data_IF_845906851476
#
_entry.id   IF_845906851476
#
_cell.length_a   1.000
_cell.length_b   1.000
_cell.length_c   1.000
_cell.angle_alpha   90.00
_cell.angle_beta   90.00
_cell.angle_gamma   90.00
#
_symmetry.space_group_name_H-M   'P 1'
#
loop_
_entity.id
_entity.type
_entity.pdbx_description
1 polymer ?
#
# COMPACT_ATOMS: atom_id res chain seq x y z
N UNK A 1 -6.35 -35.46 -2.12
CA UNK A 1 -6.89 -34.35 -1.34
C UNK A 1 -6.01 -33.35 -0.77
N UNK A 2 -4.53 -34.34 0.16
CA UNK A 2 -4.00 -33.04 0.49
C UNK A 2 -3.28 -32.02 0.22
N UNK A 3 -2.58 -32.09 -1.29
CA UNK A 3 -1.92 -31.35 -2.12
C UNK A 3 -2.47 -30.27 -2.40
N UNK A 4 -4.02 -30.41 -2.62
CA UNK A 4 -4.67 -28.98 -3.11
C UNK A 4 -4.99 -28.24 -1.58
N UNK A 5 -4.87 -28.74 -0.05
CA UNK A 5 -5.18 -28.01 1.04
C UNK A 5 -3.46 -27.49 0.97
N UNK A 6 -2.61 -27.93 0.46
CA UNK A 6 -1.59 -27.06 1.06
C UNK A 6 -0.83 -26.21 0.15
N UNK A 7 -1.57 -26.15 -1.22
CA UNK A 7 -1.22 -25.29 -2.15
C UNK A 7 -2.34 -23.80 -1.70
N UNK A 8 -3.53 -24.14 -1.34
CA UNK A 8 -4.65 -23.01 -0.80
C UNK A 8 -3.41 -22.32 0.40
N UNK A 9 -2.98 -22.99 1.59
CA UNK A 9 -2.34 -22.46 2.76
C UNK A 9 -1.20 -21.74 2.14
N UNK A 10 -0.47 -22.06 1.08
CA UNK A 10 0.95 -21.31 0.33
C UNK A 10 0.22 -20.14 0.02
N UNK A 11 -0.93 -20.24 -0.54
CA UNK A 11 -1.31 -19.10 -0.94
C UNK A 11 -1.81 -17.93 -0.36
N UNK A 12 -2.21 -18.54 0.74
CA UNK A 12 -3.02 -17.61 1.96
C UNK A 12 -1.75 -16.67 2.43
N UNK A 13 -1.19 -17.54 2.63
CA UNK A 13 0.43 -16.58 3.25
C UNK A 13 1.18 -15.61 2.10
N UNK A 14 1.01 -15.60 0.86
CA UNK A 14 1.85 -15.24 -0.06
C UNK A 14 0.81 -14.11 -0.25
N UNK A 15 0.01 -13.85 -0.04
CA UNK A 15 -1.42 -12.36 -0.31
C UNK A 15 -1.60 -12.00 0.74
N UNK A 16 -1.07 -12.52 2.25
CA UNK A 16 -0.75 -11.76 3.54
C UNK A 16 0.31 -11.33 3.91
N UNK A 17 1.10 -11.47 3.06
CA UNK A 17 2.64 -11.02 3.02
C UNK A 17 2.71 -9.94 2.04
N UNK A 18 1.80 -10.09 0.51
CA UNK A 18 1.68 -9.07 -0.24
C UNK A 18 1.00 -7.63 -0.11
N UNK A 19 -0.49 -7.94 0.88
CA UNK A 19 -0.93 -7.17 1.09
C UNK A 19 -0.27 -6.60 2.69
N UNK A 20 0.37 -7.54 3.15
CA UNK A 20 1.27 -6.72 4.59
C UNK A 20 2.33 -5.34 3.70
N UNK A 21 3.21 -5.95 2.89
CA UNK A 21 4.12 -5.19 2.02
C UNK A 21 3.32 -3.99 1.12
N UNK A 22 2.43 -4.55 0.78
CA UNK A 22 1.82 -2.95 -0.17
C UNK A 22 0.87 -2.24 0.86
N UNK A 23 0.36 -2.35 1.99
CA UNK A 23 -0.54 -1.76 2.64
C UNK A 23 0.10 -1.08 4.05
N UNK A 24 1.11 -1.43 3.77
CA UNK A 24 1.74 -1.17 5.47
C UNK A 24 2.48 -0.34 4.63
N UNK A 25 3.14 -0.21 3.48
CA UNK A 25 4.23 1.05 3.40
C UNK A 25 3.71 2.40 3.76
N UNK A 26 4.33 2.60 4.69
CA UNK A 26 3.88 4.03 5.72
C UNK A 26 5.18 5.15 5.06
N UNK A 27 4.70 5.92 4.10
CA UNK A 27 5.96 6.99 3.83
C UNK A 27 5.49 8.41 4.46
N UNK A 28 6.53 8.85 5.99
CA UNK A 28 6.63 9.56 6.63
C UNK A 28 6.33 10.86 5.88
N UNK A 29 5.54 11.73 5.84
CA UNK A 29 5.83 13.57 5.54
C UNK A 29 5.56 14.33 6.45
N UNK A 30 6.26 15.36 6.53
CA UNK A 30 6.14 16.45 7.26
C UNK A 30 5.16 17.77 6.49
N UNK A 31 5.00 17.40 5.42
CA UNK A 31 3.77 18.35 4.42
C UNK A 31 3.47 17.27 3.26
N UNK A 32 2.22 18.22 2.51
CA UNK A 32 1.77 17.26 1.19
C UNK A 32 2.77 17.63 -0.22
N UNK A 33 3.90 18.52 0.20
CA UNK A 33 4.88 18.60 -0.99
C UNK A 33 5.81 17.14 -0.51
N UNK A 34 6.52 16.81 0.11
CA UNK A 34 6.97 15.33 0.54
C UNK A 34 6.24 14.66 -0.10
N UNK A 35 4.94 13.89 0.00
CA UNK A 35 4.10 13.12 -0.19
C UNK A 35 3.45 13.12 -2.15
N UNK A 36 3.91 14.35 -2.40
CA UNK A 36 4.09 14.77 -3.85
C UNK A 36 5.51 14.27 -4.94
N UNK A 37 6.59 14.79 -3.64
CA UNK A 37 7.72 14.46 -4.38
C UNK A 37 8.01 12.57 -4.59
N UNK A 38 7.27 11.76 -3.53
CA UNK A 38 7.23 10.61 -3.57
C UNK A 38 6.18 9.72 -3.98
N UNK A 39 5.00 10.47 -4.94
CA UNK A 39 3.98 10.13 -5.50
C UNK A 39 4.07 8.99 -5.84
N UNK A 40 5.47 8.13 -6.58
CA UNK A 40 5.65 6.84 -7.65
C UNK A 40 6.22 5.98 -6.27
N UNK A 41 6.32 6.23 -4.93
CA UNK A 41 6.28 4.98 -4.04
C UNK A 41 5.21 5.13 -3.32
N UNK A 42 4.14 5.98 -3.46
CA UNK A 42 2.87 5.80 -2.50
C UNK A 42 2.03 4.54 -3.64
N UNK A 43 1.73 4.68 -4.66
CA UNK A 43 1.43 4.01 -5.25
C UNK A 43 0.14 3.67 -5.26
N UNK A 44 -0.63 5.17 -5.51
CA UNK A 44 -2.06 5.27 -5.40
C UNK A 44 -2.64 4.70 -6.77
N UNK A 45 -3.94 3.78 -6.32
CA UNK A 45 -4.44 3.11 -6.98
C UNK A 45 -5.46 3.73 -8.44
N UNK A 46 -5.56 4.69 -7.90
CA UNK A 46 -6.55 5.56 -8.85
C UNK A 46 -6.03 6.79 -9.32
N UNK A 47 -6.08 6.93 -10.82
CA UNK A 47 -5.90 8.26 -11.33
C UNK A 47 -6.43 9.31 -10.94
N UNK A 48 -7.42 9.54 -9.85
CA UNK A 48 -8.11 10.57 -9.21
C UNK A 48 -7.57 10.77 -7.96
N UNK A 49 -6.69 9.60 -7.71
CA UNK A 49 -6.40 10.45 -6.02
C UNK A 49 -5.15 11.26 -6.06
N UNK A 50 -5.26 11.96 -5.13
CA UNK A 50 -3.75 13.17 -5.07
C UNK A 50 -3.26 12.59 -3.22
N UNK A 51 -1.88 12.74 -3.22
CA UNK A 51 -1.25 12.36 -2.40
C UNK A 51 -1.41 13.30 -1.28
N UNK A 52 -1.92 12.91 -0.12
CA UNK A 52 -1.96 13.99 1.01
C UNK A 52 -0.93 13.20 2.43
N UNK A 53 -0.74 14.29 3.19
CA UNK A 53 0.26 14.29 4.69
C UNK A 53 -0.68 14.40 5.47
N UNK A 54 -1.58 13.07 6.02
CA UNK A 54 -2.10 12.67 6.97
C UNK A 54 -1.42 12.37 8.28
N UNK A 55 -1.50 12.77 9.85
CA UNK A 55 -1.11 12.38 10.65
C UNK A 55 0.47 11.82 10.41
N UNK A 56 1.15 12.70 9.72
CA UNK A 56 2.73 12.67 9.38
C UNK A 56 2.61 11.21 8.02
N UNK A 57 2.00 10.91 7.71
CA UNK A 57 1.91 9.81 6.51
C UNK A 57 1.15 10.19 5.21
N UNK A 58 1.84 9.77 4.34
CA UNK A 58 1.43 10.16 3.09
C UNK A 58 0.31 9.14 2.92
N UNK A 59 -0.93 9.64 2.23
CA UNK A 59 -2.08 8.71 1.94
C UNK A 59 -2.83 9.29 0.61
N UNK A 60 -3.07 8.34 -0.34
CA UNK A 60 -4.01 8.55 -1.19
C UNK A 60 -5.08 9.04 -0.54
N UNK A 61 -5.80 10.04 -1.24
CA UNK A 61 -6.96 10.67 -1.15
C UNK A 61 -7.48 11.24 -2.41
N UNK A 62 -9.02 10.57 -2.22
CA UNK A 62 -9.96 11.12 -3.87
C UNK A 62 -9.54 12.56 -3.36
N UNK A 63 -9.65 13.04 -4.87
CA UNK A 63 -10.04 14.71 -5.19
C UNK A 63 -11.35 15.00 -4.83
#
# INVERSE_FOLDING_TARGET
MTHISKFVFALIIFLSIYVGVNDCKRIPCKDNNDCNNNWQLLACRFEREVPRCINSICKCMPM
#
